data_IF_782833214763
#
_entry.id   IF_782833214763
#
_cell.length_a   1.000
_cell.length_b   1.000
_cell.length_c   1.000
_cell.angle_alpha   90.00
_cell.angle_beta   90.00
_cell.angle_gamma   90.00
#
_symmetry.space_group_name_H-M   'P 1'
#
loop_
_entity.id
_entity.type
_entity.pdbx_description
1 polymer ?
#
# COMPACT_ATOMS: atom_id res chain seq x y z
N UNK A 1 0.56 1.20 4.57
CA UNK A 1 -0.38 0.43 5.24
C UNK A 1 -1.65 1.26 5.30
N UNK A 2 -1.77 3.07 5.39
CA UNK A 2 -2.53 4.04 5.51
C UNK A 2 -2.82 4.04 4.14
N UNK A 3 -2.08 3.94 2.77
CA UNK A 3 -2.59 4.34 1.62
C UNK A 3 -3.80 3.06 1.38
N UNK A 4 -3.61 1.70 1.52
CA UNK A 4 -4.07 0.84 1.04
C UNK A 4 -5.15 1.00 2.11
N UNK A 5 -5.90 1.44 3.35
CA UNK A 5 -6.69 1.49 3.86
C UNK A 5 -7.76 2.67 3.17
N UNK A 6 -6.56 3.99 3.19
CA UNK A 6 -8.07 4.89 2.75
C UNK A 6 -7.89 4.80 1.16
N UNK A 7 -8.10 3.65 0.68
CA UNK A 7 -8.50 3.05 -0.47
C UNK A 7 -7.16 3.77 -1.87
N UNK A 8 -6.30 4.43 -1.28
CA UNK A 8 -4.89 5.19 -2.14
C UNK A 8 -4.62 3.47 -2.70
N UNK A 9 -4.28 3.69 -4.34
CA UNK A 9 -3.72 2.59 -5.30
C UNK A 9 -5.23 1.88 -5.80
N UNK A 10 -6.03 2.05 -5.46
CA UNK A 10 -7.83 1.66 -5.99
C UNK A 10 -7.91 0.20 -5.25
N UNK A 11 -8.88 -0.13 -5.76
CA UNK A 11 -9.40 -1.53 -5.46
C UNK A 11 -7.99 -2.91 -5.36
N UNK A 12 -7.00 -2.39 -6.02
CA UNK A 12 -6.02 -3.68 -6.13
C UNK A 12 -5.06 -3.00 -4.92
N UNK A 13 -4.84 -1.81 -4.18
CA UNK A 13 -4.36 -1.73 -3.04
C UNK A 13 -3.78 -2.51 -2.50
N UNK A 14 -4.40 -3.75 -1.88
CA UNK A 14 -3.44 -4.67 -0.94
C UNK A 14 -2.90 -5.70 -1.62
N UNK A 15 -2.76 -5.85 -2.83
CA UNK A 15 -2.47 -6.39 -3.82
C UNK A 15 -1.05 -5.69 -4.62
N UNK A 16 -1.13 -4.74 -5.03
CA UNK A 16 0.24 -3.66 -4.75
C UNK A 16 1.26 -3.97 -3.45
N UNK A 17 0.18 -4.32 -2.28
CA UNK A 17 1.15 -3.62 -1.22
C UNK A 17 1.62 -5.39 -0.90
N UNK A 18 1.85 -6.06 -1.27
CA UNK A 18 2.24 -7.38 -1.23
C UNK A 18 3.55 -7.64 -2.27
N UNK A 19 3.08 -7.00 -4.02
CA UNK A 19 3.87 -6.96 -5.03
C UNK A 19 5.42 -6.03 -4.02
N UNK A 20 4.82 -5.19 -3.64
CA UNK A 20 5.90 -3.82 -2.63
C UNK A 20 6.82 -4.42 -2.37
N UNK A 21 6.63 -5.70 -1.65
CA UNK A 21 6.99 -6.94 -0.81
C UNK A 21 7.99 -7.49 -1.74
N UNK A 22 8.03 -8.34 -2.64
CA UNK A 22 8.66 -8.74 -3.58
C UNK A 22 9.42 -8.07 -4.48
N UNK A 23 9.34 -6.34 -4.61
CA UNK A 23 10.10 -5.72 -5.74
C UNK A 23 11.07 -5.00 -4.55
N UNK A 24 10.90 -4.78 -3.04
CA UNK A 24 12.15 -4.92 -2.58
C UNK A 24 13.12 -5.43 -2.49
N UNK A 25 12.58 -7.21 -2.33
CA UNK A 25 13.31 -8.17 -2.02
C UNK A 25 14.78 -8.10 -3.12
N UNK A 26 13.87 -7.59 -4.32
CA UNK A 26 14.10 -8.09 -5.75
C UNK A 26 15.64 -6.58 -5.94
N UNK A 27 15.13 -5.31 -5.35
CA UNK A 27 15.66 -4.16 -5.55
C UNK A 27 17.20 -4.41 -4.36
N UNK A 28 16.90 -4.94 -3.21
CA UNK A 28 18.28 -5.27 -2.42
C UNK A 28 18.95 -6.10 -3.13
N UNK A 29 18.34 -7.37 -3.60
CA UNK A 29 19.00 -8.47 -4.07
C UNK A 29 20.13 -8.05 -5.25
N UNK A 30 19.44 -6.99 -5.96
CA UNK A 30 19.93 -6.77 -7.66
C UNK A 30 20.97 -5.25 -7.21
N UNK A 31 21.27 -4.90 -5.82
CA UNK A 31 21.64 -4.03 -5.58
C UNK A 31 22.49 -4.27 -4.84
N UNK A 32 23.97 -4.10 -4.74
CA UNK A 32 24.80 -4.11 -3.63
C UNK A 32 24.59 -2.75 -2.57
N UNK A 33 24.96 -2.64 -1.50
CA UNK A 33 25.10 -1.45 -0.68
C UNK A 33 24.43 -0.29 -0.63
N UNK A 34 22.90 -0.74 -1.37
CA UNK A 34 22.45 0.83 -0.96
C UNK A 34 22.49 1.47 0.00
N UNK A 35 22.10 2.74 -0.21
CA UNK A 35 21.78 4.36 0.86
C UNK A 35 20.87 4.04 1.21
N UNK A 36 20.16 4.47 2.09
CA UNK A 36 19.08 5.39 2.72
C UNK A 36 18.50 5.41 1.88
N UNK A 37 19.08 6.92 0.73
CA UNK A 37 18.24 7.97 0.10
C UNK A 37 17.68 7.10 -1.11
N UNK A 38 18.31 6.17 -1.54
CA UNK A 38 18.54 5.52 -2.58
C UNK A 38 16.94 4.65 -2.25
N UNK A 39 17.05 3.59 -1.28
CA UNK A 39 15.69 3.11 -0.74
C UNK A 39 14.32 4.02 -0.47
N UNK A 40 14.84 5.40 0.03
CA UNK A 40 13.74 6.90 0.11
C UNK A 40 13.46 6.64 -1.43
N UNK A 41 14.08 7.21 -2.34
CA UNK A 41 13.90 7.54 -3.69
C UNK A 41 12.39 6.82 -4.37
N UNK A 42 13.19 5.16 -4.31
CA UNK A 42 12.41 3.61 -4.88
C UNK A 42 10.97 4.07 -3.76
N UNK A 43 11.36 4.20 -2.72
CA UNK A 43 9.63 4.36 -2.23
C UNK A 43 8.91 5.62 -2.40
N UNK A 44 9.18 6.49 -2.64
CA UNK A 44 8.74 7.85 -3.04
C UNK A 44 8.19 7.47 -4.24
N UNK A 45 8.71 7.04 -5.24
CA UNK A 45 8.24 6.82 -6.50
C UNK A 45 7.57 5.55 -6.15
N UNK A 46 7.35 4.78 -5.85
CA UNK A 46 5.96 3.46 -5.49
C UNK A 46 4.65 3.98 -4.90
N UNK A 47 5.15 5.53 -3.69
CA UNK A 47 4.08 5.58 -3.68
C UNK A 47 3.57 6.89 -4.00
N UNK A 48 4.09 7.46 -5.40
CA UNK A 48 3.59 8.54 -5.88
C UNK A 48 2.83 7.75 -7.13
N UNK A 49 3.09 6.62 -7.56
CA UNK A 49 2.96 6.02 -8.86
C UNK A 49 1.79 4.90 -8.85
N UNK A 50 2.33 4.12 -7.89
CA UNK A 50 1.39 2.76 -7.67
C UNK A 50 0.03 3.37 -6.45
N UNK A 51 0.46 3.83 -5.87
CA UNK A 51 -0.77 4.57 -4.69
C UNK A 51 -1.36 5.54 -5.02
N UNK A 52 -1.01 6.61 -5.85
CA UNK A 52 -1.35 7.92 -6.29
C UNK A 52 -1.34 9.21 -4.95
N UNK A 53 -0.21 8.68 -4.09
CA UNK A 53 0.23 9.25 -3.31
C UNK A 53 1.44 10.02 -2.61
N UNK A 54 1.55 11.73 -2.40
CA UNK A 54 2.57 11.54 -1.95
C UNK A 54 2.66 11.98 -0.45
N UNK A 55 3.93 11.12 -0.15
CA UNK A 55 4.10 11.14 1.40
C UNK A 55 5.39 11.87 1.84
N UNK A 56 5.10 13.23 2.83
CA UNK A 56 6.16 14.42 3.20
C UNK A 56 6.33 14.21 4.25
N UNK A 57 5.95 13.94 5.39
CA UNK A 57 5.52 13.48 6.66
C UNK A 57 7.15 13.29 7.00
N UNK A 58 7.99 12.97 6.68
CA UNK A 58 9.34 11.98 6.72
C UNK A 58 9.58 10.16 6.92
N UNK A 59 7.93 9.94 6.72
CA UNK A 59 8.17 8.42 7.08
C UNK A 59 8.93 7.59 6.34
N UNK A 60 8.67 8.06 5.05
CA UNK A 60 10.04 7.55 3.80
C UNK A 60 11.25 7.47 4.17
N UNK A 61 11.71 8.40 4.71
CA UNK A 61 13.44 8.30 5.44
C UNK A 61 13.37 7.53 6.47
N UNK A 62 12.46 7.36 7.50
CA UNK A 62 12.55 6.48 8.43
C UNK A 62 12.39 5.16 8.33
N UNK A 63 11.45 4.63 7.22
CA UNK A 63 11.48 3.40 6.82
C UNK A 63 12.76 2.62 6.11
N UNK A 64 13.17 3.62 4.96
CA UNK A 64 14.32 3.41 4.77
C UNK A 64 15.21 3.10 5.48
N UNK A 65 15.64 3.98 6.24
CA UNK A 65 16.71 3.55 7.39
C UNK A 65 16.24 2.52 8.63
N UNK A 66 15.37 1.88 8.65
CA UNK A 66 15.08 0.65 9.29
C UNK A 66 15.00 -0.84 8.34
N UNK A 67 14.76 -0.80 7.33
CA UNK A 67 15.27 -1.56 5.91
C UNK A 67 16.52 -1.63 5.62
N UNK A 68 17.55 -0.76 5.25
CA UNK A 68 18.43 -1.05 4.89
C UNK A 68 19.61 -1.58 6.23
N UNK A 69 18.99 -0.98 7.59
CA UNK A 69 19.76 -1.83 8.99
C UNK A 69 19.00 -3.42 8.93
N UNK A 70 18.33 -3.80 8.42
CA UNK A 70 17.88 -4.92 8.39
C UNK A 70 17.92 -6.15 8.05
N UNK A 71 18.24 -5.16 6.41
CA UNK A 71 19.17 -5.86 5.23
C UNK A 71 20.35 -6.25 5.53
N UNK A 72 21.48 -5.16 5.86
CA UNK A 72 22.94 -5.49 6.59
C UNK A 72 23.15 -6.27 7.20
N UNK A 73 21.73 -6.52 8.50
CA UNK A 73 21.95 -7.41 9.26
C UNK A 73 21.79 -8.74 8.47
N UNK A 74 20.73 -8.87 8.04
CA UNK A 74 20.53 -10.12 7.18
C UNK A 74 21.48 -10.70 6.09
N UNK A 75 22.09 -9.66 5.36
CA UNK A 75 23.50 -10.49 4.85
C UNK A 75 24.59 -10.53 5.64
N UNK A 76 24.86 -10.31 6.93
CA UNK A 76 25.64 -10.56 7.69
C UNK A 76 25.56 -12.16 8.28
N UNK A 77 24.30 -12.80 8.14
CA UNK A 77 24.22 -13.54 8.77
C UNK A 77 23.33 -13.74 10.13
N UNK A 78 23.19 -12.42 10.41
CA UNK A 78 22.46 -12.03 11.96
C UNK A 78 21.40 -12.65 11.70
N UNK A 79 21.08 -13.51 12.06
CA UNK A 79 19.46 -13.77 11.80
C UNK A 79 18.33 -13.65 13.28
N UNK A 80 19.21 -13.93 14.44
CA UNK A 80 19.22 -13.51 15.73
C UNK A 80 18.19 -11.51 15.56
N UNK A 81 19.73 -11.00 15.09
CA UNK A 81 18.82 -9.55 15.21
C UNK A 81 17.74 -8.99 14.07
N UNK A 82 17.88 -9.95 13.31
CA UNK A 82 16.67 -9.87 12.10
C UNK A 82 15.35 -10.26 12.72
N UNK A 83 15.49 -11.49 13.30
CA UNK A 83 14.21 -11.91 14.16
C UNK A 83 13.46 -10.67 15.55
N UNK A 84 14.48 -10.34 16.24
CA UNK A 84 14.18 -9.30 17.15
C UNK A 84 13.23 -7.97 16.45
N UNK A 85 14.08 -7.24 15.28
CA UNK A 85 13.46 -6.69 14.61
C UNK A 85 12.37 -6.40 13.97
N UNK A 86 12.03 -7.77 13.23
CA UNK A 86 10.80 -8.20 12.42
C UNK A 86 10.18 -8.54 13.80
N UNK A 87 10.38 -8.99 14.96
CA UNK A 87 9.36 -9.13 16.04
C UNK A 87 9.19 -7.58 16.64
N UNK A 88 9.81 -6.83 16.86
CA UNK A 88 9.57 -5.02 16.84
C UNK A 88 8.46 -4.92 16.41
N UNK A 89 8.64 -5.06 14.65
CA UNK A 89 7.92 -4.80 13.70
C UNK A 89 6.07 -5.10 13.85
N UNK A 90 5.94 -6.21 13.69
CA UNK A 90 5.04 -7.08 14.23
C UNK A 90 4.23 -6.64 15.68
N UNK A 91 4.78 -6.18 16.51
CA UNK A 91 3.90 -5.63 17.89
C UNK A 91 3.51 -4.08 17.23
N UNK A 92 4.36 -3.66 16.49
CA UNK A 92 3.91 -2.39 15.76
C UNK A 92 2.43 -2.31 14.70
N UNK A 93 2.02 -3.32 14.19
CA UNK A 93 0.95 -3.63 13.10
C UNK A 93 -0.14 -3.63 13.72
N UNK A 94 -0.51 -4.57 14.95
CA UNK A 94 -1.93 -4.06 15.37
C UNK A 94 -2.15 -2.65 15.82
N UNK A 95 -1.06 -2.31 16.69
CA UNK A 95 -1.59 -0.59 16.83
C UNK A 95 -1.31 0.48 15.80
N UNK A 96 -0.87 0.01 14.73
CA UNK A 96 -1.16 0.95 13.64
C UNK A 96 -2.26 0.33 12.89
N UNK A 97 -2.88 -0.69 12.91
CA UNK A 97 -4.33 -1.19 12.39
C UNK A 97 -5.22 -0.27 12.84
N UNK A 98 -5.16 -0.37 14.11
CA UNK A 98 -6.47 0.26 14.87
C UNK A 98 -6.67 1.12 15.42
N UNK A 99 -5.04 2.41 14.68
CA UNK A 99 -4.99 3.72 14.73
C UNK A 99 -5.64 3.86 13.26
N UNK A 100 -5.49 3.06 12.30
CA UNK A 100 -5.63 3.19 11.25
C UNK A 100 -7.66 3.29 11.09
N UNK A 101 -8.15 2.51 11.69
CA UNK A 101 -9.18 2.19 11.95
C UNK A 101 -10.11 3.31 12.27
N UNK A 102 -9.49 3.71 13.44
CA UNK A 102 -10.38 4.98 13.86
C UNK A 102 -9.55 6.47 13.66
N UNK A 103 -9.07 6.61 12.29
CA UNK A 103 -8.63 7.81 11.59
C UNK A 103 -9.92 7.59 10.05
N UNK A 104 -10.93 7.55 10.67
CA UNK A 104 -12.25 7.84 9.98
C UNK A 104 -11.53 8.45 7.99
N UNK A 105 -12.27 7.69 7.07
CA UNK A 105 -11.67 8.14 5.54
C UNK A 105 -12.93 9.16 5.42
N UNK A 106 -12.25 10.61 4.98
CA UNK A 106 -13.27 11.79 4.56
C UNK A 106 -14.02 11.15 3.45
N UNK A 107 -15.34 11.34 3.49
CA UNK A 107 -16.07 10.77 1.95
C UNK A 107 -15.55 11.28 0.89
N UNK A 108 -15.09 10.81 -0.09
CA UNK A 108 -14.43 10.94 -0.94
C UNK A 108 -16.03 12.14 -1.74
N UNK A 109 -15.63 13.24 -2.45
CA UNK A 109 -16.54 14.22 -2.93
C UNK A 109 -17.06 13.55 -4.09
N UNK A 110 -18.68 13.35 -3.93
CA UNK A 110 -19.73 13.30 -5.29
C UNK A 110 -19.21 13.44 -5.99
N UNK A 111 -19.60 12.54 -7.11
CA UNK A 111 -19.71 13.23 -8.41
C UNK A 111 -20.88 14.36 -8.51
N UNK A 112 -20.84 15.35 -9.36
CA UNK A 112 -21.59 16.76 -9.83
C UNK A 112 -22.92 16.02 -9.88
N UNK A 113 -24.24 16.32 -9.62
CA UNK A 113 -25.32 15.43 -9.82
C UNK A 113 -25.95 16.63 -11.44
N UNK A 114 -26.20 15.91 -12.16
CA UNK A 114 -26.43 16.33 -13.36
C UNK A 114 -26.96 15.35 -14.35
N UNK A 115 -28.42 15.10 -14.60
CA UNK A 115 -29.07 14.72 -15.98
C UNK A 115 -30.05 13.25 -15.64
N UNK A 116 -30.90 14.31 -15.42
CA UNK A 116 -32.69 13.42 -15.37
C UNK A 116 -32.47 13.11 -17.02
N UNK A 117 -32.96 12.17 -17.18
CA UNK A 117 -33.76 11.72 -18.31
C UNK A 117 -34.42 10.42 -17.77
N UNK A 118 -35.72 10.34 -17.20
CA UNK A 118 -36.82 9.58 -17.25
C UNK A 118 -37.23 8.76 -18.82
N UNK A 119 -37.45 7.50 -18.60
CA UNK A 119 -38.65 7.15 -19.29
C UNK A 119 -37.67 5.98 -20.05
N UNK A 120 -38.59 4.49 -20.02
CA UNK A 120 -40.19 4.14 -19.64
C UNK A 120 -39.77 2.55 -19.76
N UNK A 121 -40.69 1.34 -19.39
CA UNK A 121 -40.95 0.11 -19.08
C UNK A 121 -41.47 -0.16 -20.57
N UNK A 122 -40.98 -1.10 -21.55
CA UNK A 122 -42.42 -2.08 -21.77
C UNK A 122 -41.77 -3.67 -21.33
N UNK A 123 -42.31 -4.53 -20.96
CA UNK A 123 -42.86 -5.75 -21.21
C UNK A 123 -43.31 -6.28 -22.58
N UNK A 124 -43.04 -7.31 -22.75
CA UNK A 124 -43.69 -8.24 -23.45
C UNK A 124 -43.49 -9.95 -23.41
N UNK A 125 -44.22 -10.66 -22.30
CA UNK A 125 -44.01 -11.87 -22.63
C UNK A 125 -44.26 -12.61 -24.08
N UNK A 126 -43.74 -13.43 -24.45
CA UNK A 126 -43.98 -14.47 -25.14
C UNK A 126 -43.68 -15.69 -24.89
N UNK A 127 -44.68 -16.99 -25.00
CA UNK A 127 -44.78 -17.62 -24.41
C UNK A 127 -44.54 -19.07 -25.34
N UNK A 128 -43.75 -19.83 -25.47
CA UNK A 128 -43.90 -21.22 -26.02
C UNK A 128 -43.38 -22.31 -25.87
N UNK A 129 -44.09 -23.74 -25.49
CA UNK A 129 -43.45 -24.94 -25.26
C UNK A 129 -42.98 -25.53 -26.60
N UNK A 130 -42.44 -26.49 -26.59
CA UNK A 130 -42.19 -27.80 -27.10
C UNK A 130 -40.78 -28.31 -26.90
#
# INVERSE_FOLDING_TARGET
>A
QLAVAQGFGGPQGPEKAAWLAGALQDFFAQNAELQEEEVEEFLAEVMDNEFDTAVEDGSLQQVSRELVTLFARASRGDAGGVGEALGALARRGPALRAALAAAHPAPAPHPPAGGEEEEEEEEESSKEEE
#
